data_IF_125059427059
#
_entry.id   IF_125059427059
#
_cell.length_a   1.000
_cell.length_b   1.000
_cell.length_c   1.000
_cell.angle_alpha   90.00
_cell.angle_beta   90.00
_cell.angle_gamma   90.00
#
_symmetry.space_group_name_H-M   'P 1'
#
loop_
_entity.id
_entity.type
_entity.pdbx_description
1 polymer ?
#
# COMPACT_ATOMS: atom_id res chain seq x y z
N UNK A 1 23.38 6.68 3.77
CA UNK A 1 21.74 6.59 4.05
C UNK A 1 21.07 7.37 3.31
N UNK A 2 19.40 6.77 3.10
CA UNK A 2 18.53 7.21 2.39
C UNK A 2 17.41 7.30 3.34
N UNK A 3 16.50 8.47 2.54
CA UNK A 3 15.19 8.38 3.10
C UNK A 3 14.64 9.88 3.30
N UNK A 4 13.50 10.36 3.55
CA UNK A 4 12.94 11.23 3.57
C UNK A 4 13.60 12.85 4.86
N UNK A 5 14.11 12.19 5.44
CA UNK A 5 14.95 13.14 6.43
C UNK A 5 16.14 13.65 5.95
N UNK A 6 17.24 14.64 6.43
CA UNK A 6 18.13 14.67 5.94
C UNK A 6 19.40 13.49 5.62
N UNK A 7 19.64 12.80 4.63
CA UNK A 7 20.22 12.06 4.03
C UNK A 7 21.28 11.88 2.98
N UNK A 8 22.36 10.76 2.97
CA UNK A 8 22.66 11.27 1.46
C UNK A 8 21.63 10.98 0.44
N UNK A 9 21.07 9.97 0.45
CA UNK A 9 20.28 9.80 -0.97
C UNK A 9 18.58 10.11 -0.05
N UNK A 10 17.83 11.27 -1.18
CA UNK A 10 16.79 11.78 -0.92
C UNK A 10 15.84 12.18 -1.83
N UNK A 11 14.59 11.97 -2.07
CA UNK A 11 13.43 12.10 -3.31
C UNK A 11 12.77 13.27 -3.26
N UNK A 12 12.89 14.53 -4.41
CA UNK A 12 11.60 15.15 -4.87
C UNK A 12 10.71 15.32 -5.99
N UNK A 13 9.54 15.04 -5.56
CA UNK A 13 8.60 14.74 -6.37
C UNK A 13 7.89 13.56 -5.93
N UNK A 14 6.66 13.45 -6.58
CA UNK A 14 5.78 12.41 -6.68
C UNK A 14 5.97 10.97 -6.73
N UNK A 15 6.05 9.97 -5.90
CA UNK A 15 6.33 8.86 -5.68
C UNK A 15 6.42 8.12 -7.16
N UNK A 16 5.40 8.49 -8.14
CA UNK A 16 5.63 7.38 -9.64
C UNK A 16 7.05 8.67 -10.40
N UNK A 17 7.23 9.55 -10.27
CA UNK A 17 7.88 10.64 -10.61
C UNK A 17 8.53 11.40 -9.97
N UNK A 18 9.96 11.21 -10.03
CA UNK A 18 11.11 12.02 -9.01
C UNK A 18 12.63 12.28 -9.03
N UNK A 19 12.64 13.34 -8.71
CA UNK A 19 14.14 13.07 -8.69
C UNK A 19 14.88 12.66 -7.43
N UNK A 20 16.03 11.98 -7.88
CA UNK A 20 17.24 11.17 -7.12
C UNK A 20 18.10 12.73 -6.51
N UNK A 21 18.28 12.66 -5.66
CA UNK A 21 19.70 13.72 -5.05
C UNK A 21 19.91 12.64 -4.21
N UNK A 22 21.41 13.26 -4.57
CA UNK A 22 22.58 12.57 -3.96
C UNK A 22 23.31 14.14 -3.20
N UNK A 23 23.43 14.06 -1.96
CA UNK A 23 23.85 14.95 -1.23
C UNK A 23 23.52 16.39 -1.36
N UNK A 24 22.22 16.42 -1.49
CA UNK A 24 21.34 17.46 -2.14
C UNK A 24 21.26 17.91 -3.64
N UNK A 25 22.26 17.46 -4.43
CA UNK A 25 22.33 17.73 -5.91
C UNK A 25 21.64 16.75 -6.14
N UNK A 26 20.85 16.92 -7.65
CA UNK A 26 19.48 16.02 -8.47
C UNK A 26 20.82 15.27 -9.52
N UNK A 27 20.96 14.02 -9.09
CA UNK A 27 21.74 13.28 -9.84
C UNK A 27 21.33 12.72 -10.89
N UNK A 28 19.72 11.77 -10.96
CA UNK A 28 19.03 10.99 -11.66
C UNK A 28 17.25 11.68 -11.20
N UNK A 29 16.65 10.78 -12.31
CA UNK A 29 15.44 10.99 -12.19
C UNK A 29 14.68 9.58 -12.24
N UNK A 30 13.74 8.85 -12.01
CA UNK A 30 12.68 7.90 -11.52
C UNK A 30 11.83 8.16 -11.92
N UNK A 31 11.19 7.34 -13.19
CA UNK A 31 9.94 7.52 -13.69
C UNK A 31 9.29 5.93 -13.63
N UNK A 32 8.32 5.87 -13.00
CA UNK A 32 7.63 4.19 -13.18
C UNK A 32 6.66 3.84 -12.73
N UNK A 33 5.61 3.05 -12.95
CA UNK A 33 4.08 2.96 -12.77
C UNK A 33 3.59 2.54 -10.84
N UNK A 34 4.95 2.35 -9.77
CA UNK A 34 4.76 1.95 -8.54
C UNK A 34 4.19 3.56 -8.03
N UNK A 35 2.89 3.29 -6.97
CA UNK A 35 2.72 3.95 -5.96
C UNK A 35 3.14 4.21 -4.89
N UNK A 36 3.21 5.76 -3.98
CA UNK A 36 3.03 5.40 -2.19
C UNK A 36 4.82 5.93 -2.03
N UNK A 37 4.71 6.83 -1.32
CA UNK A 37 6.06 7.13 -0.37
C UNK A 37 6.77 5.97 -0.14
N UNK A 38 5.93 4.73 0.46
CA UNK A 38 7.21 3.24 0.65
C UNK A 38 8.03 2.88 -0.46
N UNK A 39 7.35 3.11 -1.47
CA UNK A 39 8.00 2.65 -2.88
C UNK A 39 9.20 3.53 -3.11
N UNK A 40 9.23 4.51 -3.24
CA UNK A 40 9.87 5.73 -3.93
C UNK A 40 11.07 5.95 -2.64
N UNK A 41 10.83 5.45 -1.30
CA UNK A 41 11.74 4.95 -0.13
C UNK A 41 13.12 3.65 -0.54
N UNK A 42 11.41 2.69 -0.71
CA UNK A 42 12.59 1.34 -1.69
C UNK A 42 13.35 1.71 -2.85
N UNK A 43 13.16 2.74 -3.41
CA UNK A 43 13.75 2.58 -5.16
C UNK A 43 15.17 3.37 -4.26
N UNK A 44 14.80 4.90 -3.24
CA UNK A 44 16.17 5.06 -3.10
C UNK A 44 17.26 4.24 -2.15
N UNK A 45 16.73 3.30 -1.29
CA UNK A 45 17.30 2.03 -0.56
C UNK A 45 17.98 1.04 -2.17
N UNK A 46 16.95 0.84 -2.86
CA UNK A 46 18.12 0.08 -4.08
C UNK A 46 18.87 1.06 -4.82
N UNK A 47 18.92 2.33 -5.50
CA UNK A 47 19.37 3.05 -5.35
C UNK A 47 21.29 3.59 -4.97
N UNK A 48 21.11 3.57 -3.65
CA UNK A 48 21.95 3.77 -2.28
C UNK A 48 22.65 2.44 -2.54
N UNK A 49 22.25 1.29 -2.19
CA UNK A 49 22.77 -0.64 -2.51
C UNK A 49 23.13 -0.67 -3.62
N UNK A 50 22.96 -0.13 -4.70
CA UNK A 50 23.95 -0.22 -6.16
C UNK A 50 25.10 0.96 -6.31
N UNK A 51 24.85 1.87 -5.54
CA UNK A 51 26.07 2.92 -5.69
C UNK A 51 27.18 2.16 -4.83
N UNK A 52 26.75 1.58 -3.72
CA UNK A 52 27.37 1.35 -2.92
C UNK A 52 28.94 -0.07 -3.38
N UNK A 53 28.24 -0.70 -4.07
CA UNK A 53 29.06 -1.78 -4.86
C UNK A 53 29.42 -0.99 -6.46
N UNK A 54 29.55 -0.16 -6.71
CA UNK A 54 30.41 0.52 -7.66
C UNK A 54 29.18 0.99 -8.72
N UNK A 55 27.61 1.08 -8.82
CA UNK A 55 26.94 1.18 -10.17
C UNK A 55 26.45 3.01 -10.06
N UNK A 56 26.82 3.47 -11.28
CA UNK A 56 26.19 4.74 -11.30
C UNK A 56 24.76 4.99 -11.00
N UNK A 57 24.77 5.98 -10.00
CA UNK A 57 23.22 6.51 -9.63
C UNK A 57 21.89 6.52 -10.83
N UNK A 58 22.63 7.24 -11.88
CA UNK A 58 21.64 7.32 -13.18
C UNK A 58 21.15 5.91 -13.76
N UNK A 59 22.31 4.98 -13.88
CA UNK A 59 22.16 3.29 -14.68
C UNK A 59 21.09 2.85 -13.44
N UNK A 60 21.42 3.09 -12.14
CA UNK A 60 20.20 2.43 -11.22
C UNK A 60 18.78 3.11 -11.61
N UNK A 61 18.99 4.30 -11.41
CA UNK A 61 17.44 5.06 -11.35
C UNK A 61 16.74 4.25 -12.76
N UNK A 62 17.76 4.40 -13.86
CA UNK A 62 17.32 4.64 -15.20
C UNK A 62 16.41 2.46 -15.33
N UNK A 63 16.93 1.67 -14.70
CA UNK A 63 16.74 0.28 -14.29
C UNK A 63 15.92 0.11 -13.72
N UNK A 64 15.14 0.88 -12.74
CA UNK A 64 13.69 1.28 -12.23
C UNK A 64 12.49 1.29 -13.11
N UNK A 65 13.02 2.45 -14.51
CA UNK A 65 11.46 2.41 -15.29
C UNK A 65 11.29 0.74 -15.80
N UNK A 66 11.61 -0.34 -15.88
CA UNK A 66 12.17 -1.18 -16.18
C UNK A 66 10.89 -2.27 -15.55
N UNK A 67 11.40 -1.67 -13.97
CA UNK A 67 10.97 -2.84 -13.15
C UNK A 67 9.82 -3.49 -12.87
N UNK A 68 9.55 -4.75 -13.18
CA UNK A 68 8.24 -5.43 -13.06
C UNK A 68 7.80 -5.60 -11.38
N UNK A 69 6.40 -4.99 -11.20
CA UNK A 69 6.27 -5.03 -9.82
C UNK A 69 6.00 -6.77 -9.54
N UNK A 70 6.22 -6.79 -8.00
CA UNK A 70 6.11 -8.09 -7.57
C UNK A 70 4.29 -8.62 -7.12
N UNK A 71 4.50 -9.43 -7.58
CA UNK A 71 2.97 -10.34 -7.34
C UNK A 71 2.25 -9.61 -6.30
N UNK A 72 0.89 -9.37 -5.89
CA UNK A 72 0.46 -9.46 -4.77
C UNK A 72 0.96 -7.75 -3.98
N UNK A 73 1.43 -7.28 -4.87
CA UNK A 73 1.43 -5.47 -4.25
C UNK A 73 1.06 -4.76 -5.46
N UNK A 74 -0.21 -4.38 -5.32
CA UNK A 74 -1.25 -3.38 -6.14
C UNK A 74 -1.32 -4.05 -7.40
N UNK A 75 -1.28 -5.21 -7.51
CA UNK A 75 -1.63 -6.14 -8.55
C UNK A 75 -2.58 -6.28 -9.10
N UNK A 76 -3.31 -5.68 -10.28
CA UNK A 76 -3.98 -5.16 -10.88
C UNK A 76 -4.80 -6.79 -11.74
N UNK A 77 -5.65 -7.20 -10.83
CA UNK A 77 -6.39 -8.07 -11.41
C UNK A 77 -6.99 -8.19 -12.53
N UNK A 78 -7.86 -7.53 -12.64
CA UNK A 78 -8.63 -7.11 -13.84
C UNK A 78 -9.54 -5.69 -13.51
N UNK A 79 -10.56 -5.34 -14.67
CA UNK A 79 -10.93 -3.90 -14.55
C UNK A 79 -12.74 -4.80 -15.32
N UNK A 80 -13.73 -4.48 -14.45
CA UNK A 80 -15.03 -4.88 -14.82
C UNK A 80 -15.93 -4.23 -14.66
N UNK A 81 -16.64 -3.66 -15.19
CA UNK A 81 -17.96 -2.58 -15.87
C UNK A 81 -17.00 -0.78 -14.77
N UNK A 82 -15.94 -0.83 -15.45
CA UNK A 82 -14.72 0.56 -14.11
C UNK A 82 -14.32 0.16 -13.09
N UNK A 83 -14.52 -0.67 -12.75
CA UNK A 83 -14.49 -1.08 -11.34
C UNK A 83 -12.82 -2.17 -11.55
N UNK A 84 -12.02 -1.54 -11.39
CA UNK A 84 -10.75 -2.19 -11.35
C UNK A 84 -10.06 -3.04 -9.75
N UNK A 85 -10.01 -3.82 -10.13
CA UNK A 85 -9.78 -5.28 -9.10
C UNK A 85 -8.30 -5.14 -8.51
N UNK A 86 -7.90 -4.73 -7.01
CA UNK A 86 -6.09 -5.00 -6.92
C UNK A 86 -6.27 -6.03 -6.11
N UNK A 87 -4.74 -6.29 -5.73
CA UNK A 87 -4.45 -7.86 -5.20
C UNK A 87 -3.25 -7.54 -4.40
N UNK A 88 -2.99 -6.93 -2.98
CA UNK A 88 -1.92 -6.56 -2.34
C UNK A 88 -1.99 -7.46 -0.70
N UNK A 89 -0.18 -7.92 -0.92
CA UNK A 89 -0.20 -8.98 -0.06
C UNK A 89 -0.36 -7.66 1.54
N UNK A 90 -0.46 -6.95 1.88
CA UNK A 90 -0.90 -6.04 2.96
C UNK A 90 -1.82 -6.37 4.04
N UNK A 91 -0.94 -7.34 5.06
CA UNK A 91 -1.45 -7.76 6.14
C UNK A 91 -1.03 -7.84 7.66
N UNK A 92 -0.55 -6.45 7.76
CA UNK A 92 -0.37 -5.58 8.98
C UNK A 92 -0.70 -3.97 8.93
N UNK A 93 -1.67 -3.65 10.16
CA UNK A 93 -2.15 -2.49 9.75
C UNK A 93 -1.36 -0.98 9.39
N UNK A 94 0.06 -0.45 8.96
CA UNK A 94 0.94 0.17 8.83
C UNK A 94 0.85 -0.29 7.58
N UNK A 95 0.76 -1.32 7.04
CA UNK A 95 0.96 -1.95 5.29
C UNK A 95 -0.18 -1.64 4.85
N UNK A 96 -1.07 -1.81 5.20
CA UNK A 96 -2.08 -1.78 5.02
C UNK A 96 -2.95 -0.31 4.89
N UNK A 97 -2.39 0.62 5.55
CA UNK A 97 -2.56 2.10 5.98
C UNK A 97 -1.66 2.62 4.46
N UNK A 98 -0.32 2.48 4.52
CA UNK A 98 0.26 2.47 3.45
C UNK A 98 -0.25 2.74 2.20
N UNK A 99 -0.61 1.51 1.42
CA UNK A 99 -1.52 0.53 0.78
C UNK A 99 -2.25 1.25 0.23
N UNK A 100 -3.02 2.06 1.21
CA UNK A 100 -4.77 2.47 0.87
C UNK A 100 -4.56 4.01 1.08
N UNK A 101 -3.30 4.50 1.40
CA UNK A 101 -2.80 6.40 0.94
C UNK A 101 -2.47 6.55 0.07
N UNK A 102 -1.95 5.21 -0.44
CA UNK A 102 -1.15 5.44 -2.26
C UNK A 102 -2.02 5.31 -3.24
N UNK A 103 -2.92 4.42 -2.91
CA UNK A 103 -4.10 4.32 -3.46
C UNK A 103 -5.10 5.61 -3.52
N UNK A 104 -5.59 6.15 -2.43
CA UNK A 104 -6.32 6.95 -2.62
C UNK A 104 -5.48 8.24 -3.04
N UNK A 105 -4.10 8.40 -3.01
CA UNK A 105 -3.05 10.07 -3.68
C UNK A 105 -3.24 9.49 -5.12
N UNK A 106 -3.19 8.20 -5.93
CA UNK A 106 -2.86 8.04 -6.81
C UNK A 106 -4.53 8.19 -7.76
N UNK A 107 -5.54 8.27 -7.47
CA UNK A 107 -6.93 8.31 -7.77
C UNK A 107 -7.77 9.37 -7.73
N UNK A 108 -6.77 10.24 -6.69
CA UNK A 108 -7.58 11.03 -5.95
C UNK A 108 -8.96 11.30 -5.25
N UNK A 109 -9.89 12.46 -4.35
CA UNK A 109 -10.95 12.10 -3.41
C UNK A 109 -12.11 11.44 -4.00
N UNK A 110 -12.42 11.58 -5.03
CA UNK A 110 -13.73 10.99 -5.83
C UNK A 110 -13.44 9.91 -6.15
N UNK A 111 -12.65 9.14 -6.36
CA UNK A 111 -12.55 7.76 -6.22
C UNK A 111 -13.06 7.19 -5.22
N UNK A 112 -13.79 5.65 -5.58
CA UNK A 112 -14.31 5.16 -4.16
C UNK A 112 -13.85 4.08 -4.36
N UNK A 113 -13.02 3.61 -3.40
CA UNK A 113 -11.68 2.78 -2.22
C UNK A 113 -13.18 1.75 -1.89
N UNK A 114 -12.87 0.27 -1.54
CA UNK A 114 -13.40 -1.01 -1.15
C UNK A 114 -12.48 -1.78 -0.71
N UNK A 115 -12.29 -1.58 0.86
CA UNK A 115 -11.02 -2.14 1.01
C UNK A 115 -11.58 -3.45 1.56
N UNK A 116 -10.75 -5.12 1.50
CA UNK A 116 -11.52 -6.20 1.14
C UNK A 116 -10.17 -7.04 2.28
N UNK A 117 -10.45 -7.57 3.28
CA UNK A 117 -9.70 -8.15 3.75
C UNK A 117 -9.60 -9.14 5.00
N UNK A 118 -8.91 -9.76 5.10
CA UNK A 118 -8.84 -10.91 6.15
C UNK A 118 -7.49 -10.93 7.02
N UNK A 119 -8.00 -10.84 8.39
CA UNK A 119 -6.76 -10.67 9.11
C UNK A 119 -5.84 -11.82 9.53
N UNK A 120 -5.20 -12.33 8.29
CA UNK A 120 -4.51 -13.97 8.38
C UNK A 120 -3.34 -14.39 8.84
N UNK A 121 -2.12 -13.01 9.13
CA UNK A 121 -1.23 -13.71 10.11
C UNK A 121 -1.54 -14.35 11.65
N UNK A 122 -0.61 -14.85 12.67
CA UNK A 122 -0.90 -14.98 13.95
C UNK A 122 -0.58 -14.20 14.28
N UNK A 123 -0.17 -12.99 14.23
CA UNK A 123 -0.11 -11.89 14.80
C UNK A 123 -1.80 -11.11 14.93
N UNK A 124 -2.22 -10.64 13.59
CA UNK A 124 -3.45 -10.86 13.17
C UNK A 124 -4.87 -11.63 14.45
N UNK A 125 -4.31 -12.66 13.45
CA UNK A 125 -4.88 -13.59 14.37
C UNK A 125 -5.61 -13.47 16.21
N UNK A 126 -4.33 -13.46 16.78
CA UNK A 126 -4.66 -13.14 18.07
C UNK A 126 -4.62 -12.04 18.46
N UNK A 127 -5.03 -11.10 17.39
CA UNK A 127 -6.28 -9.76 17.82
C UNK A 127 -4.65 -8.55 18.29
N UNK A 128 -3.39 -8.87 18.49
CA UNK A 128 -2.54 -8.09 19.17
C UNK A 128 -2.48 -6.72 18.61
N UNK A 129 -2.91 -6.24 16.97
CA UNK A 129 -2.95 -5.16 16.30
C UNK A 129 -4.55 -4.60 16.39
N UNK A 130 -5.31 -5.41 16.59
CA UNK A 130 -6.72 -5.39 16.27
C UNK A 130 -7.38 -3.33 16.62
N UNK A 131 -6.50 -2.64 17.89
CA UNK A 131 -7.08 -1.50 17.86
C UNK A 131 -6.04 -0.45 16.74
N UNK A 132 -5.34 -1.08 15.79
CA UNK A 132 -4.88 -0.59 15.15
C UNK A 132 -5.45 -0.54 13.77
N UNK A 133 -6.44 -0.97 13.03
CA UNK A 133 -7.12 -1.72 11.86
C UNK A 133 -8.49 -0.33 11.58
N UNK A 134 -8.89 0.49 12.59
CA UNK A 134 -9.46 1.39 12.05
C UNK A 134 -8.82 2.61 11.45
N UNK A 135 -7.66 3.03 11.63
CA UNK A 135 -6.31 4.28 11.47
C UNK A 135 -6.30 3.54 10.58
N UNK A 136 -5.90 2.58 10.19
CA UNK A 136 -5.19 1.58 8.95
C UNK A 136 -6.29 1.73 7.84
N UNK A 137 -7.35 2.11 7.69
CA UNK A 137 -8.45 1.94 7.05
C UNK A 137 -9.27 2.79 6.77
N UNK A 138 -9.09 4.37 7.20
CA UNK A 138 -9.50 5.17 7.20
C UNK A 138 -9.85 6.38 6.00
N UNK A 139 -8.37 5.86 4.72
CA UNK A 139 -8.68 6.49 3.09
C UNK A 139 -9.12 5.29 2.45
N UNK A 140 -9.47 3.98 3.05
CA UNK A 140 -11.02 3.55 2.20
C UNK A 140 -12.39 3.85 2.48
N UNK A 141 -13.25 3.91 1.55
CA UNK A 141 -14.89 4.43 1.68
C UNK A 141 -15.88 3.27 2.65
N UNK A 142 -14.85 1.85 1.97
CA UNK A 142 -15.54 1.19 2.58
C UNK A 142 -14.74 0.06 2.92
N UNK A 143 -14.73 -0.58 4.18
CA UNK A 143 -13.89 -1.61 4.77
C UNK A 143 -14.80 -2.93 5.31
N UNK A 144 -13.98 -4.38 4.47
CA UNK A 144 -15.11 -5.28 4.30
C UNK A 144 -14.00 -6.33 5.53
N UNK A 145 -14.07 -7.01 6.37
CA UNK A 145 -13.44 -7.75 6.99
C UNK A 145 -14.06 -9.45 7.26
N UNK A 146 -13.47 -10.17 6.59
CA UNK A 146 -13.18 -11.56 6.80
C UNK A 146 -12.99 -11.96 8.24
N UNK A 147 -14.42 -12.51 9.24
CA UNK A 147 -13.75 -12.94 10.64
C UNK A 147 -13.83 -14.50 10.49
N UNK A 148 -13.74 -15.18 9.76
CA UNK A 148 -13.13 -16.44 9.61
C UNK A 148 -12.20 -17.16 10.44
N UNK A 149 -12.26 -17.88 11.46
CA UNK A 149 -11.31 -18.08 12.41
C UNK A 149 -10.28 -16.87 13.04
N UNK A 150 -10.76 -15.61 13.25
CA UNK A 150 -10.22 -14.63 14.18
C UNK A 150 -10.62 -15.41 15.58
N UNK A 151 -9.59 -15.11 16.55
CA UNK A 151 -9.87 -15.30 18.48
C UNK A 151 -10.96 -13.78 18.94
N UNK A 152 -10.91 -13.30 18.13
CA UNK A 152 -11.50 -11.81 18.52
C UNK A 152 -12.64 -11.19 17.49
N UNK A 153 -13.74 -10.46 18.30
CA UNK A 153 -14.93 -9.66 17.30
C UNK A 153 -14.15 -8.43 16.48
N UNK A 154 -14.01 -8.58 15.20
CA UNK A 154 -14.38 -7.51 14.39
C UNK A 154 -15.04 -6.83 14.13
N UNK A 155 -16.36 -6.85 14.44
CA UNK A 155 -17.26 -5.51 14.46
C UNK A 155 -16.85 -4.50 16.17
N UNK A 156 -16.32 -5.21 17.34
CA UNK A 156 -16.04 -4.23 17.76
C UNK A 156 -14.80 -3.58 17.95
N UNK A 157 -13.45 -4.26 17.67
CA UNK A 157 -12.50 -3.42 17.05
C UNK A 157 -12.67 -2.39 16.18
N UNK A 158 -13.46 -2.67 15.03
CA UNK A 158 -13.78 -2.01 13.76
C UNK A 158 -14.68 -0.64 14.37
N UNK A 159 -15.58 -0.70 15.14
CA UNK A 159 -17.04 0.46 15.76
C UNK A 159 -16.17 1.64 15.59
N UNK A 160 -15.38 2.03 15.85
CA UNK A 160 -14.90 3.75 15.37
C UNK A 160 -14.94 4.09 13.97
N UNK A 161 -14.74 3.35 12.94
CA UNK A 161 -15.31 2.80 11.45
C UNK A 161 -16.85 3.62 11.50
N UNK A 162 -17.51 3.02 12.06
CA UNK A 162 -19.65 2.99 12.09
C UNK A 162 -19.50 2.21 10.75
N UNK A 163 -20.34 3.06 9.75
CA UNK A 163 -21.17 2.88 8.85
C UNK A 163 -20.51 1.99 7.72
N UNK A 164 -19.02 2.59 7.57
CA UNK A 164 -17.86 2.40 6.58
C UNK A 164 -17.30 0.69 7.20
N UNK A 165 -17.71 0.09 8.20
CA UNK A 165 -17.35 -1.29 8.59
C UNK A 165 -17.94 -2.29 8.32
N UNK A 166 -17.63 -3.31 7.59
CA UNK A 166 -18.71 -4.50 7.19
C UNK A 166 -18.34 -5.38 7.79
N UNK A 167 -18.36 -6.71 8.40
CA UNK A 167 -17.86 -7.74 8.72
C UNK A 167 -18.82 -9.46 8.27
N UNK A 168 -18.24 -10.14 7.34
CA UNK A 168 -18.25 -11.30 6.94
C UNK A 168 -18.15 -12.53 8.08
N UNK A 169 -19.08 -13.49 7.66
CA UNK A 169 -18.56 -14.70 8.44
C UNK A 169 -17.96 -15.94 7.64
N UNK A 170 -18.44 -15.19 6.17
CA UNK A 170 -17.55 -16.13 5.26
C UNK A 170 -17.39 -15.60 4.35
N UNK A 171 -16.03 -16.08 3.50
CA UNK A 171 -15.90 -15.02 1.95
C UNK A 171 -17.37 -15.28 1.31
N UNK A 172 -18.72 -16.13 0.69
CA UNK A 172 -19.80 -16.01 -0.08
C UNK A 172 -20.59 -14.37 0.36
N UNK A 173 -20.42 -14.47 1.70
CA UNK A 173 -21.21 -13.66 2.60
C UNK A 173 -20.13 -12.51 2.24
N UNK A 174 -18.67 -12.19 2.54
CA UNK A 174 -18.18 -11.06 2.04
C UNK A 174 -18.52 -10.89 0.77
N UNK A 175 -18.31 -11.56 -0.75
CA UNK A 175 -18.70 -11.07 -1.76
C UNK A 175 -20.05 -10.70 -2.03
N UNK A 176 -21.26 -10.87 -1.60
CA UNK A 176 -22.22 -10.52 -1.68
C UNK A 176 -22.48 -9.26 -1.54
N UNK A 177 -22.26 -8.98 0.02
CA UNK A 177 -21.77 -7.57 0.58
C UNK A 177 -21.10 -6.58 0.01
N UNK A 178 -20.07 -6.99 -0.66
CA UNK A 178 -18.84 -5.93 -1.69
C UNK A 178 -19.79 -5.94 -3.20
N UNK A 179 -20.75 -6.81 -3.43
CA UNK A 179 -21.68 -6.59 -5.03
C UNK A 179 -22.72 -5.90 -4.92
N UNK A 180 -23.25 -5.91 -3.28
CA UNK A 180 -24.29 -4.86 -3.01
C UNK A 180 -23.76 -3.77 -2.99
N UNK A 181 -22.96 -3.02 -2.69
CA UNK A 181 -22.21 -2.05 -2.20
C UNK A 181 -21.53 -0.80 -4.02
#
# INVERSE_FOLDING_TARGET
>A
SFGAAVSDFSAVGDPQAFDVLHQGDAVARVQWSLTGVHNQLNALAAIAAAHHVGVPVSQAAQALANFQNVKRRMELRGTVNGIAVYDDFAHHPTALRTTLDGLRRSLGADARILAVFEPRSNTMKLGAMKAQLPWSLESADLAFCNRAGLGWDPVEALVSLGEKARVADSVDELVSQVVAS
#
